data_IF_459869750738
#
_entry.id   IF_459869750738
#
_cell.length_a   1.000
_cell.length_b   1.000
_cell.length_c   1.000
_cell.angle_alpha   90.00
_cell.angle_beta   90.00
_cell.angle_gamma   90.00
#
_symmetry.space_group_name_H-M   'P 1'
#
loop_
_entity.id
_entity.type
_entity.pdbx_description
1 polymer ?
#
# COMPACT_ATOMS: atom_id res chain seq x y z
N UNK A 1 -17.26 35.88 7.94
CA UNK A 1 -16.33 35.47 8.66
C UNK A 1 -15.69 34.56 7.19
N UNK A 2 -14.14 34.86 7.23
CA UNK A 2 -13.39 34.99 6.11
C UNK A 2 -13.13 33.97 5.93
N UNK A 3 -12.95 32.48 5.61
CA UNK A 3 -12.39 31.59 4.76
C UNK A 3 -11.28 31.63 4.56
N UNK A 4 -9.85 31.95 5.61
CA UNK A 4 -8.67 31.91 4.80
C UNK A 4 -8.22 30.76 4.25
N UNK A 5 -8.13 30.51 2.81
CA UNK A 5 -7.71 29.09 2.52
C UNK A 5 -6.31 28.83 2.14
N UNK A 6 -6.03 28.26 3.10
CA UNK A 6 -4.63 27.48 3.46
C UNK A 6 -3.76 27.20 2.14
N UNK A 7 -3.21 27.30 1.76
CA UNK A 7 -2.20 26.66 1.00
C UNK A 7 -2.38 25.44 1.35
N UNK A 8 -2.57 23.85 0.20
CA UNK A 8 -2.22 22.96 0.83
C UNK A 8 -0.66 22.35 1.19
N UNK A 9 0.24 23.08 1.06
CA UNK A 9 1.60 22.83 1.91
C UNK A 9 1.66 22.68 3.51
N UNK A 10 0.66 23.82 3.70
CA UNK A 10 0.23 24.06 5.28
C UNK A 10 -1.09 23.18 5.93
N UNK A 11 -1.78 22.56 4.66
CA UNK A 11 -2.97 21.79 4.95
C UNK A 11 -2.29 20.25 5.44
N UNK A 12 -3.23 19.79 5.94
CA UNK A 12 -2.86 17.88 6.34
C UNK A 12 -3.13 17.46 4.79
N UNK A 13 -1.71 16.29 5.33
CA UNK A 13 -1.80 15.83 3.89
C UNK A 13 -2.62 14.82 3.27
N UNK A 14 -3.04 14.72 2.34
CA UNK A 14 -4.38 13.54 1.71
C UNK A 14 -3.70 13.03 0.57
N UNK A 15 -3.52 11.70 0.92
CA UNK A 15 -2.83 10.53 -0.02
C UNK A 15 -4.03 9.77 -0.89
N UNK A 16 -3.70 9.74 -2.02
CA UNK A 16 -4.60 8.76 -2.90
C UNK A 16 -4.62 7.31 -2.66
N UNK A 17 -4.83 6.47 -2.27
CA UNK A 17 -4.34 5.14 -2.37
C UNK A 17 -5.85 4.00 -2.98
N UNK A 18 -6.02 4.57 -4.11
CA UNK A 18 -7.65 3.77 -4.86
C UNK A 18 -6.85 3.53 -6.54
N UNK A 19 -7.11 1.92 -6.53
CA UNK A 19 -6.56 1.63 -7.30
C UNK A 19 -7.58 1.77 -8.59
N UNK A 20 -7.58 3.08 -9.00
CA UNK A 20 -8.16 3.80 -10.29
C UNK A 20 -7.46 3.61 -12.04
N UNK A 21 -6.44 2.61 -11.65
CA UNK A 21 -5.62 2.66 -13.35
C UNK A 21 -6.71 2.05 -14.29
N UNK A 22 -7.98 1.43 -14.02
CA UNK A 22 -9.02 1.23 -14.97
C UNK A 22 -9.99 1.97 -15.29
N UNK A 23 -9.75 3.35 -14.31
CA UNK A 23 -10.25 4.01 -15.07
C UNK A 23 -10.27 4.95 -16.10
N UNK A 24 -9.12 5.10 -16.07
CA UNK A 24 -8.35 5.59 -17.28
C UNK A 24 -8.63 4.94 -18.69
N UNK A 25 -8.93 3.26 -18.67
CA UNK A 25 -9.30 2.82 -19.56
C UNK A 25 -10.79 3.15 -20.21
N UNK A 26 -11.61 3.05 -19.08
CA UNK A 26 -12.93 3.96 -19.25
C UNK A 26 -12.79 5.23 -19.76
N UNK A 27 -12.03 5.92 -19.85
CA UNK A 27 -11.86 7.34 -19.90
C UNK A 27 -12.74 8.64 -19.26
N UNK A 28 -12.35 7.98 -17.99
CA UNK A 28 -12.60 8.73 -16.54
C UNK A 28 -11.19 9.19 -16.27
N UNK A 29 -11.20 10.66 -16.05
CA UNK A 29 -10.11 11.38 -15.89
C UNK A 29 -10.63 11.76 -14.47
N UNK A 30 -9.55 11.39 -13.08
CA UNK A 30 -9.82 11.91 -11.79
C UNK A 30 -8.92 13.21 -11.42
N UNK A 31 -9.22 14.31 -11.26
CA UNK A 31 -8.51 15.30 -11.20
C UNK A 31 -8.05 15.55 -9.75
N UNK A 32 -6.61 15.05 -9.81
CA UNK A 32 -6.40 14.53 -8.51
C UNK A 32 -5.36 16.15 -7.81
N UNK A 33 -4.57 16.81 -9.25
CA UNK A 33 -4.21 17.97 -8.88
C UNK A 33 -4.89 19.30 -8.71
N UNK A 34 -6.00 18.59 -9.08
CA UNK A 34 -6.94 20.14 -8.42
C UNK A 34 -7.12 20.44 -7.55
N UNK A 35 -6.99 19.42 -6.60
CA UNK A 35 -7.54 19.45 -4.76
C UNK A 35 -6.47 19.30 -4.43
N UNK A 36 -4.98 19.15 -4.90
CA UNK A 36 -3.78 18.94 -4.67
C UNK A 36 -3.66 17.69 -3.43
N UNK A 37 -3.83 16.65 -4.03
CA UNK A 37 -4.26 15.24 -3.86
C UNK A 37 -2.98 15.08 -3.43
N UNK A 38 -1.81 14.07 -2.66
CA UNK A 38 -0.84 13.60 -3.06
C UNK A 38 -1.07 12.01 -3.63
N UNK A 39 -0.88 11.63 -4.99
CA UNK A 39 -0.76 10.36 -5.99
C UNK A 39 0.25 10.14 -6.31
N UNK A 40 0.79 8.97 -6.45
CA UNK A 40 1.98 8.06 -7.39
C UNK A 40 1.79 8.92 -8.53
N UNK A 41 3.25 8.80 -9.39
CA UNK A 41 2.75 9.33 -10.63
C UNK A 41 2.19 7.90 -11.62
N UNK A 42 1.71 8.94 -12.78
CA UNK A 42 0.55 8.37 -13.45
C UNK A 42 -0.50 7.55 -12.70
N UNK A 43 -1.10 7.83 -11.64
CA UNK A 43 -1.89 7.05 -10.97
C UNK A 43 -1.59 5.81 -10.48
N UNK A 44 -0.23 5.21 -10.37
CA UNK A 44 -0.27 3.89 -10.10
C UNK A 44 -0.97 3.22 -8.70
N UNK A 45 -1.24 2.84 -8.35
CA UNK A 45 -1.64 2.38 -7.33
C UNK A 45 -0.61 1.70 -6.06
N UNK A 46 1.14 1.47 -6.65
CA UNK A 46 2.07 1.42 -5.96
C UNK A 46 3.10 2.30 -6.60
N UNK A 47 3.85 3.14 -5.66
CA UNK A 47 4.50 3.99 -6.67
C UNK A 47 5.20 4.75 -5.47
N UNK A 48 5.57 6.07 -5.65
CA UNK A 48 6.52 7.02 -5.33
C UNK A 48 6.24 7.62 -3.79
N UNK A 49 5.08 7.68 -4.00
CA UNK A 49 4.12 8.81 -3.16
C UNK A 49 3.67 7.86 -1.65
N UNK A 50 2.66 6.53 -2.10
CA UNK A 50 2.07 5.56 -1.40
C UNK A 50 2.41 3.98 -1.74
N UNK A 51 2.25 2.90 -1.42
CA UNK A 51 2.76 1.88 -1.44
C UNK A 51 1.58 1.11 -0.62
N UNK A 52 1.22 -0.22 -0.43
CA UNK A 52 0.54 -1.12 0.37
C UNK A 52 0.55 -2.18 0.32
N UNK A 53 1.09 -3.15 1.04
CA UNK A 53 0.95 -4.85 1.31
C UNK A 53 -0.15 -5.17 2.22
N UNK A 54 -0.52 -6.20 1.91
CA UNK A 54 -1.88 -7.07 2.29
C UNK A 54 -1.19 -8.58 2.84
N UNK A 55 -1.41 -8.32 4.05
CA UNK A 55 -0.98 -9.21 5.11
C UNK A 55 -1.09 -10.64 4.54
N UNK A 56 -1.84 -11.30 3.73
CA UNK A 56 -2.15 -12.40 3.47
C UNK A 56 -1.19 -12.76 2.02
N UNK A 57 -0.48 -11.72 1.78
CA UNK A 57 0.12 -11.89 0.59
C UNK A 57 1.70 -11.60 0.69
N UNK A 58 1.91 -10.70 1.75
CA UNK A 58 3.14 -10.20 2.31
C UNK A 58 3.79 -11.03 3.36
N UNK A 59 4.73 -10.95 2.94
CA UNK A 59 6.26 -12.53 3.54
C UNK A 59 4.82 -13.96 3.35
N UNK A 60 5.07 -14.53 4.54
CA UNK A 60 4.57 -15.80 5.21
C UNK A 60 4.14 -15.56 6.05
N UNK A 61 2.80 -14.25 6.13
CA UNK A 61 2.08 -14.40 7.31
C UNK A 61 1.44 -15.66 7.94
N UNK A 62 1.05 -15.79 9.00
CA UNK A 62 0.06 -17.28 8.84
C UNK A 62 -1.14 -16.33 9.39
N UNK A 63 -2.39 -17.63 8.75
CA UNK A 63 -3.78 -17.41 9.43
C UNK A 63 -4.56 -18.28 9.11
N UNK A 64 -5.68 -18.84 9.22
CA UNK A 64 -6.80 -19.73 9.13
C UNK A 64 -7.61 -19.11 8.20
N UNK A 65 -7.77 -20.00 7.12
CA UNK A 65 -8.85 -19.09 5.94
C UNK A 65 -9.89 -20.11 6.25
N UNK A 66 -10.72 -18.72 5.89
CA UNK A 66 -12.06 -18.82 6.58
C UNK A 66 -12.30 -18.64 7.55
N UNK A 67 -11.59 -18.47 8.83
CA UNK A 67 -11.38 -18.89 10.13
C UNK A 67 -11.67 -20.20 10.94
N UNK A 68 -11.58 -21.41 9.65
CA UNK A 68 -10.90 -22.47 10.31
C UNK A 68 -10.38 -23.14 10.17
N UNK A 69 -10.10 -23.57 12.24
CA UNK A 69 -8.84 -24.28 12.61
C UNK A 69 -7.93 -25.22 11.59
N UNK A 70 -8.85 -25.77 11.07
CA UNK A 70 -8.49 -26.94 10.57
C UNK A 70 -7.84 -26.64 8.79
N UNK A 71 -7.87 -25.48 8.85
CA UNK A 71 -7.36 -24.96 7.32
C UNK A 71 -6.13 -23.51 7.72
N UNK A 72 -4.96 -24.26 8.58
CA UNK A 72 -4.04 -23.34 8.31
C UNK A 72 -2.94 -22.85 7.38
N UNK A 73 -2.68 -21.78 7.18
CA UNK A 73 -1.83 -21.22 6.22
C UNK A 73 -0.96 -20.62 6.75
N UNK A 74 0.34 -20.85 6.29
CA UNK A 74 1.78 -21.00 7.26
C UNK A 74 1.94 -21.50 8.28
N UNK A 75 1.30 -22.41 8.58
CA UNK A 75 1.10 -22.54 9.99
C UNK A 75 -0.26 -22.76 10.99
N UNK A 76 -0.68 -21.40 10.28
CA UNK A 76 -2.01 -20.60 11.43
C UNK A 76 -1.46 -19.74 11.96
N UNK A 77 -0.24 -19.76 13.27
CA UNK A 77 -0.07 -18.97 13.95
C UNK A 77 1.69 -18.79 14.09
N UNK A 78 1.69 -17.74 14.70
CA UNK A 78 3.35 -17.01 14.18
C UNK A 78 4.54 -18.08 14.74
N UNK A 79 4.03 -18.37 15.75
CA UNK A 79 5.36 -19.37 16.54
C UNK A 79 5.60 -20.75 15.57
N UNK A 80 4.06 -20.84 14.99
CA UNK A 80 4.33 -22.27 14.10
C UNK A 80 5.21 -22.26 12.69
N UNK A 81 5.51 -20.81 12.09
CA UNK A 81 6.01 -20.52 10.87
C UNK A 81 7.65 -20.20 11.17
N UNK A 82 8.64 -20.58 10.43
CA UNK A 82 9.70 -19.84 10.67
C UNK A 82 9.98 -18.23 9.92
N UNK A 83 10.21 -17.35 11.09
CA UNK A 83 10.44 -16.06 10.59
C UNK A 83 11.95 -15.88 9.41
N UNK A 84 12.68 -16.41 9.24
CA UNK A 84 13.53 -16.27 8.39
C UNK A 84 13.23 -16.65 7.11
N UNK A 85 11.97 -17.58 6.93
CA UNK A 85 11.50 -18.01 5.48
C UNK A 85 10.67 -16.54 5.37
N UNK A 86 9.83 -16.23 6.27
CA UNK A 86 9.00 -15.14 6.28
C UNK A 86 9.61 -13.81 5.76
N UNK A 87 10.72 -13.44 6.35
CA UNK A 87 11.71 -12.16 6.21
C UNK A 87 12.57 -12.29 4.65
N UNK A 88 12.84 -13.14 4.42
CA UNK A 88 13.57 -13.90 3.27
C UNK A 88 12.54 -13.31 1.61
N UNK A 89 10.92 -13.67 2.17
CA UNK A 89 10.17 -12.82 1.20
C UNK A 89 9.60 -12.04 1.41
N UNK A 90 9.76 -11.32 2.30
CA UNK A 90 9.21 -9.65 2.62
C UNK A 90 10.31 -8.87 1.95
N UNK A 91 11.72 -9.28 2.32
CA UNK A 91 12.64 -8.63 1.71
C UNK A 91 12.73 -8.61 0.38
N UNK A 92 12.43 -9.88 -0.43
CA UNK A 92 12.18 -9.95 -1.75
C UNK A 92 11.25 -8.85 -2.36
N UNK A 93 9.81 -9.03 -1.78
CA UNK A 93 8.89 -8.07 -2.12
C UNK A 93 8.86 -6.74 -2.15
N UNK A 94 9.85 -6.13 -0.88
CA UNK A 94 9.96 -4.91 -0.86
C UNK A 94 10.91 -4.64 -1.91
N UNK A 95 12.14 -5.43 -2.43
CA UNK A 95 12.92 -4.88 -3.11
C UNK A 95 12.08 -4.44 -4.68
N UNK A 96 11.16 -5.57 -4.67
CA UNK A 96 10.53 -5.89 -6.30
C UNK A 96 9.30 -4.54 -6.31
N UNK A 97 8.62 -4.43 -5.00
CA UNK A 97 7.63 -3.31 -5.23
C UNK A 97 8.31 -1.49 -5.26
N UNK A 98 9.22 -1.65 -4.16
CA UNK A 98 10.15 -0.35 -4.00
C UNK A 98 12.13 -0.18 -4.67
N UNK A 99 12.15 -0.44 -5.42
CA UNK A 99 13.25 -0.91 -6.16
C UNK A 99 13.96 0.80 -5.82
N UNK A 100 13.49 1.55 -5.02
CA UNK A 100 14.29 2.99 -4.95
C UNK A 100 14.37 2.91 -3.45
N UNK A 101 16.09 2.45 -3.22
CA UNK A 101 16.94 2.26 -1.60
C UNK A 101 16.73 3.84 -0.91
N UNK A 102 16.28 5.06 -1.29
CA UNK A 102 15.64 6.36 -0.65
C UNK A 102 14.12 7.01 -0.68
N UNK A 103 13.47 5.68 -1.32
CA UNK A 103 11.86 5.52 -0.80
C UNK A 103 12.07 6.15 0.65
N UNK A 104 10.47 7.86 0.17
CA UNK A 104 10.36 8.07 1.24
C UNK A 104 9.02 8.72 1.17
N UNK A 105 8.24 7.94 0.62
CA UNK A 105 6.61 7.72 0.36
C UNK A 105 6.37 7.04 1.83
N UNK A 106 5.11 6.84 1.65
CA UNK A 106 4.27 5.89 2.88
C UNK A 106 4.03 4.47 2.66
N UNK A 107 5.08 3.61 3.56
CA UNK A 107 4.91 2.16 2.87
C UNK A 107 3.79 1.79 4.27
N UNK A 108 2.50 1.20 3.75
CA UNK A 108 1.29 0.66 4.49
C UNK A 108 1.45 -0.85 4.59
N UNK A 109 1.68 -1.51 6.06
CA UNK A 109 1.21 -2.96 6.16
C UNK A 109 -0.13 -2.76 6.30
N UNK A 110 -1.14 -3.77 5.75
CA UNK A 110 -2.57 -3.98 6.31
C UNK A 110 -2.37 -5.78 6.30
#
# INVERSE_FOLDING_TARGET
MQRTCMSAKDAFPVYWNVPSASCKQLRVDIPLNEFEIIHNEGGEFLGEKIVIFYEKKFGKCPYYKGYDPKQPINGGLPQNVSIDEHLAIVEQQINETIPDENFNGIAVLI
#
